data_IF_421773771467
#
_entry.id   IF_421773771467
#
_cell.length_a   1.000
_cell.length_b   1.000
_cell.length_c   1.000
_cell.angle_alpha   90.00
_cell.angle_beta   90.00
_cell.angle_gamma   90.00
#
_symmetry.space_group_name_H-M   'P 1'
#
loop_
_entity.id
_entity.type
_entity.pdbx_description
1 polymer ?
#
# COMPACT_ATOMS: atom_id res chain seq x y z
N UNK A 1 -15.22 -18.96 8.22
CA UNK A 1 -15.32 -18.58 8.09
C UNK A 1 -14.79 -17.98 7.77
N UNK A 2 -14.88 -18.03 7.58
CA UNK A 2 -14.90 -17.30 7.50
C UNK A 2 -14.55 -16.19 7.21
N UNK A 3 -14.60 -16.56 6.88
CA UNK A 3 -14.85 -15.58 6.37
C UNK A 3 -14.33 -14.56 6.02
N UNK A 4 -14.46 -14.18 6.30
CA UNK A 4 -14.45 -14.20 5.63
C UNK A 4 -14.63 -12.92 5.20
N UNK A 5 -14.60 -13.17 5.47
CA UNK A 5 -14.38 -12.64 5.21
C UNK A 5 -14.04 -11.51 4.76
N UNK A 6 -14.33 -12.06 4.38
CA UNK A 6 -14.31 -11.15 4.30
C UNK A 6 -14.76 -10.27 3.63
N UNK A 7 -14.70 -10.52 4.13
CA UNK A 7 -15.16 -9.74 3.73
C UNK A 7 -14.63 -8.55 3.71
N UNK A 8 -13.79 -8.66 3.06
CA UNK A 8 -13.93 -7.02 2.72
C UNK A 8 -14.08 -6.33 2.20
N UNK A 9 -14.58 -4.76 2.08
CA UNK A 9 -14.94 -4.38 1.94
C UNK A 9 -13.68 -4.02 0.13
N UNK A 10 -14.18 -4.22 -0.38
CA UNK A 10 -13.80 -4.03 -1.70
C UNK A 10 -12.76 -3.02 -1.76
N UNK A 11 -12.17 -2.44 -1.67
CA UNK A 11 -11.48 -1.27 -1.53
C UNK A 11 -11.37 -0.88 -0.77
N UNK A 12 -11.59 -1.60 0.51
CA UNK A 12 -10.91 -0.45 1.67
C UNK A 12 -9.41 -0.44 1.68
N UNK A 13 -9.37 -1.37 2.12
CA UNK A 13 -7.98 -1.00 2.48
C UNK A 13 -7.34 -1.65 1.49
N UNK A 14 -6.47 -1.73 0.62
CA UNK A 14 -5.28 -2.51 0.20
C UNK A 14 -4.44 -2.55 0.95
N UNK A 15 -3.56 -3.69 0.75
CA UNK A 15 -2.72 -4.14 0.86
C UNK A 15 -1.68 -3.21 1.66
N UNK A 16 -1.30 -2.26 0.54
CA UNK A 16 -0.62 -1.04 1.14
C UNK A 16 -1.03 -0.17 2.18
N UNK A 17 -2.01 -0.33 2.82
CA UNK A 17 -2.15 0.64 3.89
C UNK A 17 -2.32 -0.25 4.96
N UNK A 18 -2.44 -1.85 4.88
CA UNK A 18 -2.06 -2.76 5.85
C UNK A 18 -1.17 -2.64 6.60
N UNK A 19 0.18 -2.93 5.22
CA UNK A 19 1.41 -2.75 5.69
C UNK A 19 2.00 -1.63 6.22
N UNK A 20 1.57 -0.66 5.76
CA UNK A 20 1.87 0.81 6.31
C UNK A 20 1.87 0.78 8.00
N UNK A 21 0.57 0.31 7.84
CA UNK A 21 -0.14 0.63 9.47
C UNK A 21 0.78 -0.92 10.63
N UNK A 22 1.01 -1.30 9.80
CA UNK A 22 1.98 -2.80 10.51
C UNK A 22 2.54 -2.63 10.80
N UNK A 23 3.61 -1.36 10.25
CA UNK A 23 4.80 -0.89 10.31
C UNK A 23 4.89 0.09 11.85
N UNK A 24 3.65 0.88 11.76
CA UNK A 24 3.48 1.81 12.30
C UNK A 24 3.89 3.09 11.57
N UNK A 25 4.25 3.74 10.21
CA UNK A 25 4.30 4.32 9.41
C UNK A 25 2.78 5.34 9.52
N UNK A 26 3.71 6.69 9.17
CA UNK A 26 2.30 7.81 9.15
C UNK A 26 2.48 7.45 7.28
N UNK A 27 1.85 8.49 6.89
CA UNK A 27 1.13 8.19 4.98
C UNK A 27 2.65 8.90 4.91
N UNK A 28 2.79 10.16 5.24
CA UNK A 28 3.98 11.00 4.82
C UNK A 28 5.27 10.09 5.57
N UNK A 29 5.58 9.39 6.12
CA UNK A 29 6.63 8.46 6.72
C UNK A 29 6.76 7.86 5.30
N UNK A 30 6.05 6.96 5.08
CA UNK A 30 6.26 5.95 4.31
C UNK A 30 6.58 6.68 2.51
N UNK A 31 5.98 8.03 2.46
CA UNK A 31 6.43 8.60 1.28
C UNK A 31 7.77 9.15 1.31
N UNK A 32 8.05 9.53 2.33
CA UNK A 32 9.48 9.53 2.46
C UNK A 32 10.34 8.82 2.81
N UNK A 33 10.34 7.72 2.74
CA UNK A 33 10.82 6.28 3.01
C UNK A 33 11.01 5.73 1.54
N UNK A 34 9.91 6.10 0.70
CA UNK A 34 10.58 5.86 -0.91
C UNK A 34 10.56 6.48 -1.83
N UNK A 35 10.34 7.60 -1.60
CA UNK A 35 10.78 8.79 -2.54
C UNK A 35 10.20 9.38 -3.25
N UNK A 36 8.44 9.66 -2.34
CA UNK A 36 7.17 10.13 -3.15
C UNK A 36 6.57 10.68 -2.58
N UNK A 37 5.42 11.20 -3.03
CA UNK A 37 5.21 12.58 -2.40
C UNK A 37 4.08 11.67 -0.93
N UNK A 38 3.45 12.22 -0.34
CA UNK A 38 2.74 11.85 0.47
C UNK A 38 0.85 11.41 -0.19
N UNK A 39 0.68 12.91 -1.27
CA UNK A 39 -0.74 12.43 -2.14
C UNK A 39 -0.70 11.34 -2.94
N UNK A 40 0.63 10.80 -3.44
CA UNK A 40 1.16 9.36 -3.87
C UNK A 40 0.42 8.41 -3.43
N UNK A 41 1.08 8.39 -2.30
CA UNK A 41 0.28 7.60 -1.08
C UNK A 41 -1.23 7.10 -0.89
N UNK A 42 -1.53 8.60 -0.65
CA UNK A 42 -2.63 8.53 -0.47
C UNK A 42 -3.51 7.97 -1.44
N UNK A 43 -3.61 8.17 -2.90
CA UNK A 43 -3.60 8.00 -4.04
C UNK A 43 -4.10 6.39 -4.02
N UNK A 44 -2.59 5.68 -3.60
CA UNK A 44 -2.64 4.39 -3.96
C UNK A 44 -3.37 3.73 -2.90
N UNK A 45 -3.14 3.95 -1.19
CA UNK A 45 -4.14 3.50 -0.42
C UNK A 45 -5.84 3.48 -0.73
N UNK A 46 -6.13 4.39 -1.29
CA UNK A 46 -7.65 4.78 -1.86
C UNK A 46 -8.05 3.92 -3.30
N UNK A 47 -6.70 3.63 -3.74
CA UNK A 47 -7.07 3.05 -5.49
C UNK A 47 -7.81 3.57 -5.89
N UNK A 48 -6.95 4.85 -6.03
CA UNK A 48 -7.53 6.45 -6.89
C UNK A 48 -6.30 5.79 -8.34
N UNK A 49 -5.05 5.93 -7.79
CA UNK A 49 -3.93 5.50 -8.44
C UNK A 49 -3.66 4.21 -8.26
N UNK A 50 -2.53 3.55 -9.32
CA UNK A 50 -1.71 2.48 -9.37
C UNK A 50 -0.54 2.97 -9.31
N UNK A 51 0.27 2.74 -8.17
CA UNK A 51 2.06 3.21 -8.55
C UNK A 51 2.36 2.62 -9.85
N UNK A 52 3.23 3.28 -10.39
CA UNK A 52 4.25 2.84 -11.69
C UNK A 52 5.36 1.85 -11.26
N UNK A 53 5.34 1.91 -12.48
CA UNK A 53 7.03 0.79 -11.99
C UNK A 53 7.80 0.68 -10.86
N UNK A 54 8.16 1.97 -10.89
CA UNK A 54 9.50 2.25 -10.03
C UNK A 54 9.24 2.57 -8.82
N UNK A 55 7.66 3.23 -8.71
CA UNK A 55 7.54 3.50 -7.61
C UNK A 55 6.62 1.97 -6.52
N UNK A 56 6.43 1.14 -7.34
CA UNK A 56 6.04 -0.23 -7.14
C UNK A 56 6.61 -0.90 -6.78
N UNK A 57 8.18 -1.15 -7.18
CA UNK A 57 9.34 -2.02 -6.84
C UNK A 57 10.08 -1.47 -5.43
N UNK A 58 10.52 0.01 -5.62
CA UNK A 58 10.46 0.44 -4.29
C UNK A 58 9.66 0.31 -2.99
N UNK A 59 8.34 0.24 -3.13
CA UNK A 59 7.48 0.02 -2.11
C UNK A 59 7.59 -1.98 -1.66
N UNK A 60 7.62 -2.43 -2.74
CA UNK A 60 7.88 -4.05 -2.59
C UNK A 60 9.50 -4.06 -1.60
N UNK A 61 10.07 -3.59 -1.96
CA UNK A 61 11.56 -3.78 -1.46
C UNK A 61 11.48 -3.16 -0.22
N UNK A 62 10.79 -2.35 0.17
CA UNK A 62 10.93 -1.15 1.57
C UNK A 62 10.13 -2.56 2.10
N UNK A 63 9.01 -2.72 1.63
CA UNK A 63 8.26 -3.86 2.67
C UNK A 63 8.49 -5.27 2.79
N UNK A 64 9.37 -5.69 2.31
CA UNK A 64 10.22 -6.86 1.77
C UNK A 64 9.01 -7.77 1.30
N UNK A 65 8.37 -7.37 0.25
CA UNK A 65 7.35 -8.45 -0.62
C UNK A 65 6.78 -8.38 -1.84
N UNK A 66 6.32 -9.33 -2.19
CA UNK A 66 6.32 -9.22 -3.79
C UNK A 66 6.22 -8.40 -4.50
N UNK A 67 5.42 -7.83 -5.56
CA UNK A 67 5.45 -6.36 -6.17
C UNK A 67 3.42 -6.68 -6.44
N UNK A 68 3.45 -7.64 -6.45
CA UNK A 68 2.16 -8.54 -7.05
C UNK A 68 1.09 -8.32 -5.58
N UNK A 69 2.09 -8.52 -4.68
CA UNK A 69 1.18 -8.47 -3.50
C UNK A 69 0.52 -7.32 -3.05
N UNK A 70 1.28 -6.07 -3.46
CA UNK A 70 0.83 -4.45 -3.21
C UNK A 70 -0.31 -4.59 -4.53
N UNK A 71 -0.40 -4.81 -5.13
CA UNK A 71 -1.88 -4.45 -6.17
C UNK A 71 -3.30 -4.84 -5.83
N UNK A 72 -3.68 -4.04 -6.49
CA UNK A 72 -5.42 -4.76 -5.97
C UNK A 72 -6.00 -6.26 -6.45
#
# INVERSE_FOLDING_TARGET
MKYIATTSPPNRQNHLQVLRLSRGLSQSALAAAVGVSTRAVKYWEHGQRTPNATSLLALAHYFDVLPESLLP
#
